data_IF_850241323680
#
_entry.id   IF_850241323680
#
_cell.length_a   1.000
_cell.length_b   1.000
_cell.length_c   1.000
_cell.angle_alpha   90.00
_cell.angle_beta   90.00
_cell.angle_gamma   90.00
#
_symmetry.space_group_name_H-M   'P 1'
#
loop_
_entity.id
_entity.type
_entity.pdbx_description
1 polymer ?
#
# COMPACT_ATOMS: atom_id res chain seq x y z
N UNK A 1 11.12 18.79 2.37
CA UNK A 1 9.69 18.40 2.59
C UNK A 1 8.78 18.00 1.18
N UNK A 2 9.53 17.67 0.54
CA UNK A 2 9.21 16.50 -0.71
C UNK A 2 9.07 15.62 -1.01
N UNK A 3 9.85 14.67 -0.03
CA UNK A 3 9.79 13.07 0.40
C UNK A 3 8.71 12.42 1.04
N UNK A 4 8.33 13.31 2.22
CA UNK A 4 7.68 13.21 3.34
C UNK A 4 6.23 12.71 2.83
N UNK A 5 5.96 13.69 1.55
CA UNK A 5 4.36 13.66 0.76
C UNK A 5 4.37 12.75 -0.03
N UNK A 6 5.66 12.33 -0.80
CA UNK A 6 5.97 11.03 -1.73
C UNK A 6 5.71 9.93 -0.72
N UNK A 7 6.13 9.83 0.03
CA UNK A 7 6.65 8.22 1.13
C UNK A 7 4.64 8.70 1.43
N UNK A 8 4.02 9.55 1.64
CA UNK A 8 2.63 9.38 2.34
C UNK A 8 1.58 8.97 1.13
N UNK A 9 1.44 9.86 0.27
CA UNK A 9 1.17 10.06 -1.19
C UNK A 9 0.83 8.91 -1.63
N UNK A 10 1.82 8.05 -2.09
CA UNK A 10 1.79 6.68 -2.82
C UNK A 10 1.12 5.79 -2.08
N UNK A 11 1.36 5.16 -1.11
CA UNK A 11 0.49 4.27 -0.40
C UNK A 11 -1.22 5.12 0.10
N UNK A 12 -1.44 6.29 0.27
CA UNK A 12 -2.78 6.66 0.10
C UNK A 12 -3.03 5.80 -1.26
N UNK A 13 -3.08 6.28 -1.94
CA UNK A 13 -3.41 6.25 -3.22
C UNK A 13 -3.12 4.84 -3.68
N UNK A 14 -2.71 3.52 -3.42
CA UNK A 14 -2.57 2.41 -3.49
C UNK A 14 -3.94 1.88 -2.81
N UNK A 15 -3.81 2.35 -1.46
CA UNK A 15 -4.74 1.77 -0.77
C UNK A 15 -6.36 2.08 -1.30
N UNK A 16 -6.89 3.48 -1.85
CA UNK A 16 -7.49 3.39 -2.51
C UNK A 16 -8.03 2.58 -3.90
N UNK A 17 -6.82 2.43 -4.41
CA UNK A 17 -7.23 1.33 -5.81
C UNK A 17 -7.42 0.46 -5.30
N UNK A 18 -6.93 -0.76 -4.41
CA UNK A 18 -6.84 -1.62 -3.76
C UNK A 18 -8.93 -1.81 -3.71
N UNK A 19 -9.24 -1.00 -2.89
CA UNK A 19 -10.59 -0.98 -2.15
C UNK A 19 -11.40 -0.96 -3.79
N UNK A 20 -11.22 0.01 -4.71
CA UNK A 20 -11.68 0.64 -6.12
C UNK A 20 -11.84 -0.84 -6.59
N UNK A 21 -10.42 -1.67 -6.32
CA UNK A 21 -10.52 -2.35 -7.16
C UNK A 21 -11.07 -4.35 -6.16
N UNK A 22 -11.60 -3.56 -4.99
CA UNK A 22 -12.41 -4.83 -4.56
C UNK A 22 -11.78 -5.58 -3.65
N UNK A 23 -10.14 -5.63 -3.47
CA UNK A 23 -8.94 -6.68 -3.16
C UNK A 23 -9.13 -6.00 -1.75
N UNK A 24 -9.15 -4.81 -1.37
CA UNK A 24 -9.17 -4.95 0.27
C UNK A 24 -10.80 -4.43 0.64
N UNK A 25 -11.71 -4.83 0.19
CA UNK A 25 -13.17 -4.47 0.48
C UNK A 25 -13.51 -5.50 1.49
N UNK A 26 -14.03 -5.02 2.85
CA UNK A 26 -14.76 -5.75 3.55
C UNK A 26 -16.16 -4.79 4.79
N UNK A 27 -16.69 -5.65 5.06
CA UNK A 27 -17.81 -4.28 6.20
C UNK A 27 -17.10 -4.44 7.20
N UNK A 28 -16.85 -2.85 8.17
CA UNK A 28 -16.22 -2.11 9.26
C UNK A 28 -15.31 -1.60 8.71
N UNK A 29 -14.69 -1.60 9.79
CA UNK A 29 -13.12 -0.26 10.21
C UNK A 29 -12.09 -1.34 10.23
N UNK A 30 -11.04 -1.13 9.45
CA UNK A 30 -9.81 -1.98 9.16
C UNK A 30 -8.97 -1.48 8.81
N UNK A 31 -7.60 -1.99 10.03
CA UNK A 31 -6.30 -1.31 9.41
C UNK A 31 -5.64 -2.04 8.45
N UNK A 32 -4.56 -1.79 7.97
CA UNK A 32 -3.80 -2.22 6.82
C UNK A 32 -3.09 -3.81 6.94
N UNK A 33 -2.86 -4.10 8.11
CA UNK A 33 -2.25 -5.22 8.59
C UNK A 33 -3.57 -6.68 8.55
N UNK A 34 -4.36 -5.87 8.34
CA UNK A 34 -5.79 -6.90 8.70
C UNK A 34 -6.04 -7.28 7.12
N UNK A 35 -5.77 -7.12 5.90
CA UNK A 35 -5.27 -7.45 4.77
C UNK A 35 -4.54 -8.17 3.93
N UNK A 36 -5.15 -8.87 2.99
CA UNK A 36 -4.09 -9.63 2.41
C UNK A 36 -2.71 -8.47 1.85
N UNK A 37 -1.10 -8.25 2.17
CA UNK A 37 -0.86 -7.54 2.02
C UNK A 37 0.57 -7.18 0.70
N UNK A 38 -0.04 -8.39 -0.20
CA UNK A 38 0.90 -8.95 -1.56
C UNK A 38 0.52 -8.09 -2.58
N UNK A 39 -1.06 -7.61 -2.45
CA UNK A 39 -1.14 -6.39 -3.94
C UNK A 39 -0.67 -5.12 -3.68
N UNK A 40 -0.38 -5.01 -1.87
CA UNK A 40 0.04 -3.51 -1.66
C UNK A 40 1.31 -3.58 -1.71
N UNK A 41 2.60 -4.69 -1.42
CA UNK A 41 3.64 -4.41 -1.44
C UNK A 41 3.94 -4.47 -3.09
N UNK A 42 3.58 -5.28 -3.91
CA UNK A 42 3.45 -5.00 -5.57
C UNK A 42 3.41 -3.68 -5.97
N UNK A 43 2.71 -3.32 -5.62
CA UNK A 43 2.05 -1.96 -6.58
C UNK A 43 2.72 -0.65 -5.73
N UNK A 44 3.47 -0.85 -4.41
CA UNK A 44 4.55 -0.40 -3.91
C UNK A 44 6.12 -0.32 -5.00
N UNK A 45 6.29 -1.35 -5.77
CA UNK A 45 7.08 -1.22 -6.33
C UNK A 45 7.07 -0.95 -7.75
N UNK A 46 5.55 -1.12 -8.21
CA UNK A 46 5.25 -0.40 -9.51
C UNK A 46 5.08 1.23 -9.59
N UNK A 47 4.70 1.92 -8.35
CA UNK A 47 4.78 3.36 -8.05
C UNK A 47 5.91 3.93 -7.26
N UNK A 48 6.61 3.64 -7.47
CA UNK A 48 7.86 4.10 -7.20
C UNK A 48 8.69 4.33 -6.36
N UNK A 49 8.27 3.32 -5.06
CA UNK A 49 8.57 2.96 -3.83
C UNK A 49 8.95 1.30 -3.55
N UNK A 50 10.49 1.10 -4.38
CA UNK A 50 10.63 -0.07 -4.41
C UNK A 50 11.27 -0.18 -2.96
N UNK A 51 10.76 -1.56 -2.06
CA UNK A 51 11.07 -2.31 -0.83
C UNK A 51 11.97 -3.55 -1.01
N UNK A 52 13.37 -4.00 0.28
CA UNK A 52 13.85 -4.88 -0.03
C UNK A 52 13.74 -5.38 1.69
N UNK A 53 14.13 -6.72 1.12
CA UNK A 53 14.00 -7.26 3.18
C UNK A 53 15.16 -7.94 2.87
N UNK A 54 16.03 -7.73 3.95
CA UNK A 54 17.65 -7.86 4.26
C UNK A 54 17.30 -9.00 5.33
N UNK A 55 18.11 -10.58 5.62
CA UNK A 55 18.21 -11.56 6.88
C UNK A 55 18.86 -10.88 7.20
N UNK A 56 19.39 -11.39 8.38
CA UNK A 56 20.75 -10.87 9.15
C UNK A 56 21.47 -12.25 9.60
#
# INVERSE_FOLDING_TARGET
>A
SQGVSYTTGVPAMIGAKLMLEKKWQNKGVFNMEEFDPDPFMEELMVQGLPWKVIEK
#
